data_IF_917304972389
#
_entry.id   IF_917304972389
#
_cell.length_a   1.000
_cell.length_b   1.000
_cell.length_c   1.000
_cell.angle_alpha   90.00
_cell.angle_beta   90.00
_cell.angle_gamma   90.00
#
_symmetry.space_group_name_H-M   'P 1'
#
loop_
_entity.id
_entity.type
_entity.pdbx_description
1 polymer ?
2 non-polymer ?
3 non-polymer ?
4 non-polymer ?
5 water ?
#
# COMPACT_ATOMS: atom_id res chain seq x y z
N UNK A 12 -31.95 10.12 16.91
CA UNK A 12 -32.47 8.96 16.18
C UNK A 12 -31.34 8.28 15.40
N UNK A 13 -30.99 8.85 14.25
CA UNK A 13 -29.98 8.30 13.36
C UNK A 13 -28.70 9.12 13.44
N UNK A 14 -27.57 8.43 13.26
CA UNK A 14 -26.28 9.08 13.31
C UNK A 14 -25.25 8.54 12.33
N UNK A 15 -24.75 9.40 11.44
CA UNK A 15 -23.71 9.03 10.48
C UNK A 15 -22.38 9.54 10.99
N UNK A 16 -21.37 8.68 10.95
CA UNK A 16 -20.04 9.00 11.46
C UNK A 16 -19.03 8.87 10.32
N UNK A 17 -18.11 9.84 10.25
CA UNK A 17 -16.97 9.86 9.33
C UNK A 17 -15.72 9.76 10.18
N UNK A 18 -14.98 8.68 10.03
CA UNK A 18 -13.74 8.47 10.76
C UNK A 18 -12.62 8.72 9.76
N UNK A 19 -11.73 9.68 10.05
CA UNK A 19 -10.62 9.97 9.14
C UNK A 19 -9.34 9.40 9.72
N UNK A 20 -8.66 8.55 8.93
CA UNK A 20 -7.38 8.01 9.32
C UNK A 20 -6.26 8.98 8.99
N UNK A 21 -5.14 8.92 9.73
CA UNK A 21 -4.03 9.84 9.44
C UNK A 21 -3.52 9.75 8.02
N UNK A 22 -3.63 8.58 7.39
CA UNK A 22 -3.14 8.41 6.03
C UNK A 22 -4.06 9.02 4.97
N UNK A 23 -5.24 9.53 5.38
CA UNK A 23 -6.15 10.18 4.46
C UNK A 23 -7.34 9.34 4.05
N UNK A 24 -7.31 8.03 4.30
CA UNK A 24 -8.48 7.22 4.10
C UNK A 24 -9.50 7.46 5.19
N UNK A 25 -10.68 6.91 4.98
CA UNK A 25 -11.75 7.18 5.93
C UNK A 25 -12.78 6.05 5.90
N UNK A 26 -13.55 5.96 6.97
CA UNK A 26 -14.67 5.03 7.08
C UNK A 26 -15.92 5.86 7.36
N UNK A 27 -17.00 5.60 6.62
CA UNK A 27 -18.22 6.40 6.80
C UNK A 27 -19.43 5.49 6.83
N UNK A 28 -20.33 5.75 7.76
CA UNK A 28 -21.60 5.04 7.76
C UNK A 28 -22.39 5.38 9.00
N UNK A 29 -23.60 4.84 9.04
CA UNK A 29 -24.45 4.99 10.22
C UNK A 29 -23.97 4.03 11.29
N UNK A 30 -23.74 4.54 12.49
CA UNK A 30 -23.32 3.66 13.58
C UNK A 30 -24.53 2.94 14.14
N UNK A 31 -24.31 1.72 14.63
CA UNK A 31 -25.41 0.93 15.18
C UNK A 31 -25.68 1.39 16.62
N UNK A 32 -26.48 0.60 17.35
CA UNK A 32 -26.89 0.96 18.70
C UNK A 32 -25.69 1.15 19.62
N UNK A 33 -24.69 0.28 19.50
CA UNK A 33 -23.48 0.35 20.31
C UNK A 33 -22.47 1.37 19.80
N UNK A 34 -22.86 2.21 18.85
CA UNK A 34 -21.92 3.16 18.28
C UNK A 34 -20.85 2.53 17.42
N UNK A 35 -21.13 1.38 16.82
CA UNK A 35 -20.16 0.64 16.04
C UNK A 35 -20.48 0.73 14.55
N UNK A 36 -19.44 0.70 13.73
CA UNK A 36 -19.56 0.75 12.28
C UNK A 36 -19.97 -0.62 11.74
N UNK A 37 -21.24 -0.94 11.97
CA UNK A 37 -21.78 -2.25 11.63
C UNK A 37 -23.04 -2.07 10.81
N UNK A 38 -23.04 -2.60 9.59
CA UNK A 38 -24.21 -2.51 8.76
C UNK A 38 -23.89 -2.96 7.35
N UNK A 39 -24.87 -2.77 6.46
CA UNK A 39 -24.78 -3.17 5.07
C UNK A 39 -24.49 -2.01 4.13
N UNK A 40 -24.43 -0.79 4.64
CA UNK A 40 -24.22 0.40 3.83
C UNK A 40 -23.09 1.24 4.40
N UNK A 41 -22.01 0.57 4.80
CA UNK A 41 -20.81 1.20 5.32
C UNK A 41 -19.79 1.29 4.19
N UNK A 42 -18.92 2.29 4.23
CA UNK A 42 -17.93 2.40 3.17
C UNK A 42 -16.57 2.79 3.71
N UNK A 43 -15.52 2.14 3.18
CA UNK A 43 -14.18 2.69 3.26
C UNK A 43 -13.96 3.58 2.06
N UNK A 44 -13.40 4.77 2.29
CA UNK A 44 -13.09 5.69 1.21
C UNK A 44 -11.58 5.86 1.16
N UNK A 45 -10.98 5.65 -0.01
CA UNK A 45 -9.54 5.81 -0.18
C UNK A 45 -9.10 7.27 -0.04
N UNK A 46 -7.79 7.52 0.05
CA UNK A 46 -7.29 8.91 0.20
C UNK A 46 -7.68 9.87 -0.94
N UNK A 47 -8.13 9.40 -2.09
CA UNK A 47 -8.57 10.36 -3.11
C UNK A 47 -9.96 10.91 -2.83
N UNK A 48 -10.63 10.43 -1.77
CA UNK A 48 -11.95 10.90 -1.35
C UNK A 48 -12.99 10.65 -2.44
N UNK A 49 -12.75 9.62 -3.25
CA UNK A 49 -13.62 9.32 -4.39
C UNK A 49 -13.79 7.81 -4.54
N UNK A 50 -12.68 7.07 -4.46
CA UNK A 50 -12.72 5.62 -4.62
C UNK A 50 -13.16 4.98 -3.30
N UNK A 51 -14.17 4.10 -3.37
CA UNK A 51 -14.75 3.60 -2.14
C UNK A 51 -15.03 2.10 -2.25
N UNK A 52 -15.02 1.45 -1.09
CA UNK A 52 -15.44 0.06 -0.97
C UNK A 52 -16.67 0.06 -0.08
N UNK A 53 -17.84 -0.23 -0.66
CA UNK A 53 -19.12 0.03 -0.03
C UNK A 53 -19.86 -1.28 0.18
N UNK A 54 -20.38 -1.47 1.40
CA UNK A 54 -21.13 -2.69 1.66
C UNK A 54 -21.15 -3.11 3.11
N UNK A 55 -20.95 -4.41 3.36
CA UNK A 55 -21.12 -4.98 4.68
C UNK A 55 -19.84 -4.83 5.51
N UNK A 56 -19.96 -4.19 6.68
CA UNK A 56 -18.90 -4.07 7.66
C UNK A 56 -19.44 -4.49 9.02
N UNK A 57 -18.58 -5.07 9.84
CA UNK A 57 -18.91 -5.37 11.23
C UNK A 57 -17.86 -4.73 12.10
N UNK A 58 -18.28 -3.77 12.92
CA UNK A 58 -17.39 -3.05 13.83
C UNK A 58 -16.18 -2.49 13.07
N UNK A 59 -16.45 -1.91 11.91
CA UNK A 59 -15.42 -1.31 11.09
C UNK A 59 -14.60 -2.25 10.26
N UNK A 60 -14.84 -3.56 10.34
CA UNK A 60 -14.11 -4.56 9.58
C UNK A 60 -14.88 -4.89 8.31
N UNK A 61 -14.21 -4.79 7.17
CA UNK A 61 -14.87 -5.02 5.88
C UNK A 61 -15.20 -6.50 5.69
N UNK A 62 -16.49 -6.82 5.57
CA UNK A 62 -16.92 -8.18 5.26
C UNK A 62 -17.14 -8.36 3.76
N UNK A 63 -17.78 -7.38 3.12
CA UNK A 63 -18.06 -7.45 1.69
C UNK A 63 -18.18 -6.00 1.20
N UNK A 64 -17.07 -5.47 0.69
CA UNK A 64 -17.05 -4.14 0.10
C UNK A 64 -17.02 -4.25 -1.41
N UNK A 65 -17.93 -3.54 -2.06
CA UNK A 65 -18.00 -3.50 -3.52
C UNK A 65 -17.41 -2.18 -4.01
N UNK A 66 -16.68 -2.24 -5.12
CA UNK A 66 -16.08 -1.02 -5.66
C UNK A 66 -17.17 -0.01 -6.03
N UNK A 67 -16.96 1.23 -5.63
CA UNK A 67 -17.96 2.26 -5.76
C UNK A 67 -17.24 3.61 -5.87
N UNK A 68 -17.99 4.61 -6.30
CA UNK A 68 -17.50 5.98 -6.37
C UNK A 68 -18.33 6.86 -5.43
N UNK A 69 -17.65 7.61 -4.58
CA UNK A 69 -18.31 8.62 -3.76
C UNK A 69 -18.60 9.83 -4.64
N UNK A 70 -19.88 10.09 -4.89
CA UNK A 70 -20.27 11.13 -5.83
C UNK A 70 -20.47 12.48 -5.13
N UNK A 71 -21.16 12.47 -4.00
CA UNK A 71 -21.41 13.69 -3.26
C UNK A 71 -21.75 13.32 -1.82
N UNK A 72 -21.72 14.34 -0.96
CA UNK A 72 -22.09 14.20 0.45
C UNK A 72 -23.04 15.34 0.77
N UNK A 73 -24.33 15.10 0.58
CA UNK A 73 -25.35 16.11 0.86
C UNK A 73 -25.76 15.98 2.32
N UNK A 74 -25.45 17.02 3.11
CA UNK A 74 -25.83 17.11 4.53
C UNK A 74 -25.28 15.92 5.33
N UNK A 75 -24.05 15.51 5.01
CA UNK A 75 -23.34 14.50 5.76
C UNK A 75 -23.55 13.08 5.28
N UNK A 76 -24.71 12.80 4.67
CA UNK A 76 -24.99 11.48 4.12
C UNK A 76 -24.28 11.32 2.77
N UNK A 77 -23.32 10.42 2.65
CA UNK A 77 -22.64 10.24 1.36
C UNK A 77 -23.50 9.49 0.36
N UNK A 78 -23.32 9.83 -0.90
CA UNK A 78 -23.96 9.13 -2.01
C UNK A 78 -22.91 8.34 -2.78
N UNK A 79 -23.11 7.03 -2.85
CA UNK A 79 -22.18 6.14 -3.52
C UNK A 79 -22.81 5.56 -4.79
N UNK A 80 -22.02 5.51 -5.85
CA UNK A 80 -22.41 4.84 -7.08
C UNK A 80 -21.58 3.57 -7.20
N UNK A 81 -22.26 2.43 -7.23
CA UNK A 81 -21.55 1.17 -7.39
C UNK A 81 -20.94 1.09 -8.78
N UNK A 82 -19.67 0.67 -8.82
CA UNK A 82 -19.02 0.46 -10.09
C UNK A 82 -19.60 -0.78 -10.78
N UNK A 83 -19.83 -0.73 -12.08
CA UNK A 83 -20.26 -1.94 -12.80
C UNK A 83 -19.21 -3.03 -12.67
N UNK A 84 -19.64 -4.21 -12.32
CA UNK A 84 -18.75 -5.35 -12.19
C UNK A 84 -19.06 -6.11 -10.92
N UNK A 85 -18.21 -7.10 -10.64
CA UNK A 85 -18.35 -7.92 -9.44
C UNK A 85 -17.12 -7.81 -8.55
N UNK A 86 -16.42 -6.68 -8.61
CA UNK A 86 -15.26 -6.46 -7.74
C UNK A 86 -15.73 -6.39 -6.29
N UNK A 87 -15.40 -7.42 -5.50
CA UNK A 87 -15.78 -7.52 -4.09
C UNK A 87 -14.53 -7.77 -3.26
N UNK A 88 -14.42 -7.10 -2.11
CA UNK A 88 -13.24 -7.18 -1.26
C UNK A 88 -13.64 -7.46 0.18
N UNK A 89 -12.71 -8.03 0.93
CA UNK A 89 -12.96 -8.28 2.35
C UNK A 89 -11.65 -8.10 3.11
N UNK A 90 -11.80 -7.85 4.42
CA UNK A 90 -10.65 -7.85 5.30
C UNK A 90 -9.95 -9.20 5.21
N UNK A 91 -8.63 -9.15 5.00
CA UNK A 91 -7.89 -10.32 4.57
C UNK A 91 -6.44 -10.18 5.02
N UNK A 92 -6.24 -9.89 6.30
CA UNK A 92 -4.90 -9.61 6.81
C UNK A 92 -4.00 -10.83 6.63
N UNK A 93 -2.79 -10.59 6.14
CA UNK A 93 -1.86 -11.68 5.89
C UNK A 93 -1.36 -12.29 7.20
N UNK A 94 -0.77 -13.46 7.08
CA UNK A 94 -0.14 -14.15 8.19
C UNK A 94 1.35 -14.35 7.84
N UNK A 95 2.02 -15.18 8.64
CA UNK A 95 3.42 -15.43 8.36
C UNK A 95 3.60 -16.28 7.09
N UNK A 96 2.59 -17.06 6.71
CA UNK A 96 2.72 -17.98 5.59
C UNK A 96 1.71 -17.74 4.47
N UNK A 97 0.72 -16.88 4.67
CA UNK A 97 -0.30 -16.64 3.65
C UNK A 97 -0.31 -15.14 3.35
N UNK A 98 0.00 -14.79 2.10
CA UNK A 98 0.09 -13.38 1.74
C UNK A 98 -1.29 -12.79 1.43
N UNK A 99 -2.23 -13.62 0.99
CA UNK A 99 -3.51 -13.13 0.51
C UNK A 99 -4.42 -14.30 0.16
N UNK A 100 -5.73 -14.14 0.42
CA UNK A 100 -6.72 -15.12 -0.05
C UNK A 100 -6.89 -15.05 -1.55
N UNK A 101 -6.64 -13.89 -2.16
CA UNK A 101 -6.71 -13.77 -3.61
C UNK A 101 -5.50 -12.96 -4.08
N UNK A 102 -4.39 -13.65 -4.29
CA UNK A 102 -3.15 -13.00 -4.68
C UNK A 102 -3.25 -12.27 -6.00
N UNK A 103 -4.22 -12.62 -6.86
CA UNK A 103 -4.31 -12.02 -8.19
C UNK A 103 -5.45 -11.02 -8.30
N UNK A 104 -6.06 -10.63 -7.19
CA UNK A 104 -7.07 -9.59 -7.18
C UNK A 104 -6.39 -8.26 -6.85
N UNK A 105 -6.24 -7.35 -7.80
CA UNK A 105 -5.48 -6.13 -7.55
C UNK A 105 -6.27 -5.17 -6.67
N UNK A 106 -5.54 -4.23 -6.10
CA UNK A 106 -6.19 -3.14 -5.38
C UNK A 106 -6.64 -2.08 -6.38
N UNK A 107 -7.90 -1.64 -6.33
CA UNK A 107 -8.43 -0.77 -7.38
C UNK A 107 -7.88 0.64 -7.34
N UNK A 108 -7.54 1.14 -6.15
CA UNK A 108 -6.94 2.47 -6.03
C UNK A 108 -5.51 2.45 -6.56
N UNK A 109 -4.74 1.45 -6.16
CA UNK A 109 -3.38 1.30 -6.69
C UNK A 109 -3.39 1.11 -8.20
N UNK A 110 -4.36 0.35 -8.72
CA UNK A 110 -4.41 0.07 -10.15
C UNK A 110 -4.58 1.34 -10.98
N UNK A 111 -5.21 2.37 -10.41
CA UNK A 111 -5.38 3.63 -11.14
C UNK A 111 -4.11 4.46 -11.16
N UNK A 112 -3.18 4.20 -10.24
CA UNK A 112 -2.06 5.11 -10.03
C UNK A 112 -0.69 4.58 -10.39
N UNK A 113 -0.45 3.27 -10.40
CA UNK A 113 0.87 2.76 -10.70
C UNK A 113 0.80 1.58 -11.66
N UNK A 114 1.93 1.28 -12.27
CA UNK A 114 2.09 0.06 -13.04
C UNK A 114 3.53 -0.42 -12.92
N UNK A 115 3.75 -1.67 -13.27
CA UNK A 115 5.07 -2.29 -13.21
C UNK A 115 5.64 -2.39 -14.62
N UNK A 116 6.91 -2.05 -14.79
CA UNK A 116 7.58 -2.18 -16.07
C UNK A 116 9.07 -2.37 -15.80
N UNK A 117 9.86 -2.55 -16.87
CA UNK A 117 11.30 -2.65 -16.67
C UNK A 117 11.84 -1.35 -16.08
N UNK A 118 12.67 -1.46 -15.05
CA UNK A 118 13.22 -0.26 -14.42
C UNK A 118 14.08 0.54 -15.39
N UNK A 119 14.14 1.85 -15.14
CA UNK A 119 15.09 2.69 -15.87
C UNK A 119 16.47 2.70 -15.22
N UNK A 120 16.59 2.12 -14.03
CA UNK A 120 17.88 1.95 -13.35
C UNK A 120 18.54 0.70 -13.90
N UNK A 121 19.78 0.85 -14.38
CA UNK A 121 20.49 -0.25 -15.01
C UNK A 121 20.62 -1.44 -14.05
N UNK A 122 20.22 -2.63 -14.54
CA UNK A 122 20.29 -3.90 -13.82
C UNK A 122 19.38 -4.00 -12.60
N UNK A 123 18.43 -3.07 -12.44
CA UNK A 123 17.56 -3.14 -11.27
C UNK A 123 16.39 -4.10 -11.45
N UNK A 124 16.15 -4.59 -12.65
CA UNK A 124 15.01 -5.48 -12.88
C UNK A 124 13.75 -4.69 -13.23
N UNK A 125 12.64 -5.04 -12.60
CA UNK A 125 11.40 -4.28 -12.77
C UNK A 125 11.36 -3.11 -11.79
N UNK A 126 10.52 -2.14 -12.12
CA UNK A 126 10.30 -1.00 -11.26
C UNK A 126 8.83 -0.65 -11.26
N UNK A 127 8.51 0.33 -10.43
CA UNK A 127 7.15 0.78 -10.24
C UNK A 127 7.07 2.18 -10.85
N UNK A 128 6.02 2.43 -11.63
CA UNK A 128 5.90 3.66 -12.40
C UNK A 128 4.55 4.31 -12.13
N UNK A 129 4.53 5.64 -12.18
CA UNK A 129 3.25 6.35 -12.05
C UNK A 129 2.45 6.23 -13.35
N UNK A 130 1.17 5.87 -13.22
CA UNK A 130 0.28 5.84 -14.39
C UNK A 130 -0.14 7.24 -14.83
N UNK A 131 -0.31 8.16 -13.87
CA UNK A 131 -0.86 9.47 -14.11
C UNK A 131 -0.03 10.50 -13.36
N UNK A 132 -0.18 11.75 -13.76
CA UNK A 132 0.48 12.81 -13.01
C UNK A 132 -0.28 13.05 -11.71
N UNK A 133 0.46 13.18 -10.61
CA UNK A 133 -0.13 13.40 -9.30
C UNK A 133 0.68 14.47 -8.58
N UNK A 134 0.09 15.06 -7.55
CA UNK A 134 0.77 16.07 -6.77
C UNK A 134 1.60 15.48 -5.66
N UNK A 135 2.25 16.34 -4.88
CA UNK A 135 3.00 15.86 -3.70
C UNK A 135 2.08 15.22 -2.67
N UNK A 136 2.68 14.35 -1.86
CA UNK A 136 2.03 13.73 -0.71
C UNK A 136 0.88 12.82 -1.10
N UNK A 137 0.96 12.22 -2.28
CA UNK A 137 -0.10 11.36 -2.81
C UNK A 137 0.23 9.89 -2.54
N UNK A 138 -0.70 9.17 -1.89
CA UNK A 138 -0.55 7.72 -1.73
C UNK A 138 -0.67 7.07 -3.11
N UNK A 139 0.33 6.27 -3.48
CA UNK A 139 0.38 5.66 -4.81
C UNK A 139 0.20 4.15 -4.80
N UNK A 140 0.72 3.49 -3.78
CA UNK A 140 0.85 2.04 -3.85
C UNK A 140 0.87 1.51 -2.43
N UNK A 141 0.48 0.25 -2.27
CA UNK A 141 0.44 -0.39 -0.98
C UNK A 141 1.52 -1.46 -0.87
N UNK A 142 2.10 -1.56 0.32
CA UNK A 142 3.16 -2.54 0.57
C UNK A 142 2.58 -3.58 1.53
N UNK A 143 1.80 -4.50 0.97
CA UNK A 143 1.36 -5.68 1.71
C UNK A 143 2.37 -6.82 1.53
N UNK A 144 2.28 -7.81 2.40
CA UNK A 144 3.13 -8.98 2.31
C UNK A 144 2.86 -9.88 3.49
N UNK A 145 3.58 -11.01 3.53
CA UNK A 145 3.48 -11.84 4.74
C UNK A 145 4.14 -11.10 5.90
N UNK A 146 3.83 -11.56 7.12
CA UNK A 146 4.24 -10.89 8.34
C UNK A 146 5.18 -11.82 9.11
N UNK A 147 6.44 -11.43 9.21
CA UNK A 147 7.46 -12.25 9.86
C UNK A 147 8.18 -11.40 10.92
N UNK A 148 9.06 -12.05 11.68
CA UNK A 148 9.77 -11.38 12.76
C UNK A 148 11.07 -10.77 12.25
N UNK A 149 11.52 -9.72 12.96
CA UNK A 149 12.87 -9.21 12.73
C UNK A 149 13.91 -10.29 12.92
N UNK A 150 13.67 -11.21 13.86
CA UNK A 150 14.61 -12.30 14.09
C UNK A 150 14.79 -13.14 12.83
N UNK A 151 13.69 -13.52 12.18
CA UNK A 151 13.77 -14.31 10.96
C UNK A 151 14.53 -13.55 9.87
N UNK A 152 14.22 -12.26 9.68
CA UNK A 152 14.89 -11.46 8.67
C UNK A 152 16.38 -11.30 9.00
N UNK A 153 16.69 -10.98 10.25
CA UNK A 153 18.09 -10.77 10.64
C UNK A 153 18.90 -12.07 10.60
N UNK A 154 18.24 -13.22 10.78
CA UNK A 154 18.94 -14.49 10.91
C UNK A 154 19.15 -15.21 9.58
N UNK A 155 18.78 -14.61 8.45
CA UNK A 155 18.96 -15.24 7.16
C UNK A 155 19.81 -14.36 6.25
N UNK A 156 20.18 -14.93 5.09
CA UNK A 156 20.98 -14.23 4.11
C UNK A 156 20.27 -12.95 3.66
N UNK A 157 21.02 -11.85 3.56
CA UNK A 157 20.38 -10.60 3.17
C UNK A 157 19.90 -10.65 1.73
N UNK A 158 20.42 -11.57 0.91
CA UNK A 158 19.89 -11.77 -0.44
C UNK A 158 18.43 -12.21 -0.44
N UNK A 159 17.92 -12.70 0.69
CA UNK A 159 16.51 -13.02 0.82
C UNK A 159 15.68 -11.84 1.33
N UNK A 160 16.29 -10.68 1.56
CA UNK A 160 15.60 -9.58 2.21
C UNK A 160 15.34 -8.39 1.30
N UNK A 161 15.47 -8.57 -0.02
CA UNK A 161 15.25 -7.45 -0.95
C UNK A 161 13.83 -6.92 -0.96
N UNK A 162 12.84 -7.72 -0.54
CA UNK A 162 11.46 -7.26 -0.46
C UNK A 162 10.97 -7.06 0.97
N UNK A 163 11.87 -7.06 1.96
CA UNK A 163 11.45 -6.84 3.34
C UNK A 163 11.25 -5.35 3.62
N UNK A 164 10.26 -5.05 4.45
CA UNK A 164 10.03 -3.68 4.93
C UNK A 164 9.54 -3.78 6.37
N UNK A 165 10.28 -3.18 7.29
CA UNK A 165 9.85 -3.18 8.69
C UNK A 165 8.54 -2.42 8.82
N UNK A 166 7.57 -3.04 9.47
CA UNK A 166 6.29 -2.39 9.76
C UNK A 166 6.34 -1.68 11.10
N UNK A 167 6.83 -2.36 12.12
CA UNK A 167 6.99 -1.83 13.47
C UNK A 167 8.10 -2.63 14.15
N UNK A 168 8.18 -2.50 15.48
CA UNK A 168 9.22 -3.21 16.19
C UNK A 168 8.95 -4.71 16.32
N UNK A 169 7.74 -5.17 16.01
CA UNK A 169 7.41 -6.59 16.08
C UNK A 169 7.42 -7.29 14.73
N UNK A 170 7.08 -6.59 13.64
CA UNK A 170 6.68 -7.23 12.39
C UNK A 170 7.48 -6.67 11.22
N UNK A 171 7.94 -7.56 10.35
CA UNK A 171 8.52 -7.19 9.05
C UNK A 171 7.62 -7.72 7.96
N UNK A 172 7.29 -6.88 7.00
CA UNK A 172 6.51 -7.28 5.83
C UNK A 172 7.46 -7.83 4.78
N UNK A 173 7.10 -8.94 4.13
CA UNK A 173 7.94 -9.49 3.08
C UNK A 173 7.08 -9.97 1.91
N UNK A 174 7.66 -9.90 0.71
CA UNK A 174 7.06 -10.50 -0.48
C UNK A 174 8.04 -11.54 -0.99
N UNK A 175 8.00 -12.77 -0.48
CA UNK A 175 8.99 -13.78 -0.86
C UNK A 175 8.65 -14.45 -2.17
N UNK A 176 9.68 -15.06 -2.76
CA UNK A 176 9.46 -15.90 -3.93
C UNK A 176 8.41 -16.96 -3.61
N UNK A 177 7.48 -17.25 -4.54
CA UNK A 177 7.35 -16.74 -5.91
C UNK A 177 6.50 -15.49 -6.02
N UNK A 178 6.11 -14.90 -4.89
CA UNK A 178 5.20 -13.75 -4.93
C UNK A 178 5.87 -12.50 -5.44
N UNK A 179 7.18 -12.54 -5.69
CA UNK A 179 7.86 -11.40 -6.30
C UNK A 179 7.60 -11.27 -7.80
N UNK A 180 6.90 -12.24 -8.42
CA UNK A 180 6.46 -12.14 -9.81
C UNK A 180 5.02 -11.62 -9.85
N UNK A 181 4.77 -10.61 -10.68
CA UNK A 181 3.42 -10.05 -10.74
C UNK A 181 2.40 -11.07 -11.26
N UNK A 182 2.86 -12.07 -12.01
CA UNK A 182 1.95 -13.11 -12.49
C UNK A 182 1.51 -14.04 -11.37
N UNK A 183 2.19 -14.00 -10.22
CA UNK A 183 1.86 -14.80 -9.05
C UNK A 183 1.18 -13.97 -7.96
N UNK A 184 1.52 -12.68 -7.87
CA UNK A 184 0.98 -11.81 -6.83
C UNK A 184 0.89 -10.40 -7.38
N UNK A 185 -0.34 -9.88 -7.47
CA UNK A 185 -0.50 -8.49 -7.86
C UNK A 185 -1.50 -7.75 -6.97
N UNK A 186 -1.84 -8.33 -5.80
CA UNK A 186 -2.79 -7.66 -4.90
C UNK A 186 -2.25 -6.33 -4.40
N UNK A 187 -0.93 -6.22 -4.28
CA UNK A 187 -0.28 -4.96 -3.95
C UNK A 187 1.05 -4.94 -4.70
N UNK A 188 1.60 -3.73 -4.89
CA UNK A 188 2.77 -3.61 -5.75
C UNK A 188 3.91 -2.81 -5.13
N UNK A 189 3.83 -2.46 -3.84
CA UNK A 189 4.81 -1.55 -3.26
C UNK A 189 6.23 -2.10 -3.29
N UNK A 190 6.36 -3.43 -3.27
CA UNK A 190 7.67 -4.09 -3.30
C UNK A 190 8.39 -3.89 -4.63
N UNK A 191 7.72 -3.41 -5.67
CA UNK A 191 8.37 -3.22 -6.96
C UNK A 191 9.11 -1.88 -7.08
N UNK A 192 8.93 -0.96 -6.13
CA UNK A 192 9.64 0.31 -6.19
C UNK A 192 11.11 0.15 -5.84
N UNK A 193 11.99 0.66 -6.70
CA UNK A 193 13.42 0.53 -6.47
C UNK A 193 13.95 1.64 -5.56
N UNK A 194 15.19 1.46 -5.15
CA UNK A 194 15.88 2.36 -4.25
C UNK A 194 16.49 3.54 -4.98
N UNK A 195 16.46 4.71 -4.34
CA UNK A 195 17.27 5.84 -4.76
C UNK A 195 17.59 6.69 -3.54
N UNK A 196 18.78 7.30 -3.54
CA UNK A 196 19.11 8.31 -2.55
C UNK A 196 18.65 9.70 -2.98
N UNK A 197 18.08 9.82 -4.17
CA UNK A 197 17.30 11.01 -4.56
C UNK A 197 15.87 10.57 -4.85
N UNK A 198 15.18 10.01 -3.87
CA UNK A 198 13.88 9.39 -4.13
C UNK A 198 12.81 10.43 -4.36
N UNK A 199 11.77 10.03 -5.08
CA UNK A 199 10.60 10.88 -5.19
C UNK A 199 9.45 10.43 -4.31
N UNK A 200 9.63 9.35 -3.53
CA UNK A 200 8.58 8.83 -2.66
C UNK A 200 9.17 8.41 -1.32
N UNK A 201 8.28 8.19 -0.35
CA UNK A 201 8.64 7.62 0.95
C UNK A 201 7.68 6.48 1.25
N UNK A 202 8.08 5.63 2.21
CA UNK A 202 7.15 4.69 2.83
C UNK A 202 6.45 5.38 4.00
N UNK A 203 5.17 5.09 4.18
CA UNK A 203 4.36 5.75 5.19
C UNK A 203 3.39 4.74 5.75
N UNK A 204 2.94 4.96 6.98
CA UNK A 204 1.95 4.05 7.56
C UNK A 204 0.65 4.10 6.77
N UNK A 205 -0.09 2.99 6.78
CA UNK A 205 -1.37 2.95 6.09
C UNK A 205 -2.26 1.91 6.75
N UNK A 206 -3.53 2.26 6.98
CA UNK A 206 -4.53 1.34 7.53
C UNK A 206 -5.45 0.98 6.38
N UNK A 207 -5.29 -0.22 5.84
CA UNK A 207 -5.98 -0.67 4.64
C UNK A 207 -7.19 -1.54 4.99
N UNK A 208 -8.34 -1.35 4.34
CA UNK A 208 -9.52 -2.15 4.70
C UNK A 208 -9.37 -3.63 4.41
N UNK A 209 -8.55 -3.98 3.43
CA UNK A 209 -8.32 -5.37 3.05
C UNK A 209 -7.06 -5.91 3.71
N UNK A 210 -5.96 -5.17 3.63
CA UNK A 210 -4.68 -5.66 4.11
C UNK A 210 -4.46 -5.41 5.60
N UNK A 211 -5.22 -4.50 6.20
CA UNK A 211 -4.98 -4.16 7.59
C UNK A 211 -3.82 -3.18 7.71
N UNK A 212 -3.15 -3.18 8.87
CA UNK A 212 -2.05 -2.23 9.08
C UNK A 212 -0.82 -2.64 8.28
N UNK A 213 -0.43 -1.78 7.34
CA UNK A 213 0.70 -2.04 6.43
C UNK A 213 1.43 -0.72 6.22
N UNK A 214 2.26 -0.65 5.18
CA UNK A 214 2.88 0.58 4.71
C UNK A 214 2.34 0.90 3.32
N UNK A 215 2.51 2.16 2.92
CA UNK A 215 2.19 2.57 1.56
C UNK A 215 3.38 3.34 1.01
N UNK A 216 3.32 3.62 -0.29
CA UNK A 216 4.28 4.50 -0.96
C UNK A 216 3.55 5.80 -1.21
N UNK A 217 4.10 6.90 -0.69
CA UNK A 217 3.54 8.24 -0.83
C UNK A 217 4.56 9.15 -1.52
N UNK A 218 4.10 9.95 -2.49
CA UNK A 218 5.04 10.82 -3.18
C UNK A 218 5.54 11.93 -2.26
N UNK A 219 6.81 12.29 -2.44
CA UNK A 219 7.40 13.46 -1.79
C UNK A 219 7.17 14.73 -2.58
N UNK A 220 7.01 14.59 -3.88
CA UNK A 220 6.85 15.70 -4.80
C UNK A 220 5.84 15.30 -5.85
N UNK A 221 5.40 16.27 -6.63
CA UNK A 221 4.60 15.94 -7.80
C UNK A 221 5.40 15.04 -8.72
N UNK A 222 4.71 14.08 -9.34
CA UNK A 222 5.35 13.17 -10.29
C UNK A 222 4.53 13.15 -11.56
N UNK A 223 5.21 13.02 -12.68
CA UNK A 223 4.54 12.95 -13.97
C UNK A 223 4.14 11.52 -14.30
N UNK A 224 3.21 11.38 -15.24
CA UNK A 224 2.93 10.07 -15.79
C UNK A 224 4.20 9.44 -16.32
N UNK A 225 4.39 8.15 -16.02
CA UNK A 225 5.46 7.27 -16.51
C UNK A 225 6.80 7.56 -15.87
N UNK A 226 6.82 8.35 -14.80
CA UNK A 226 8.02 8.51 -13.99
C UNK A 226 8.20 7.28 -13.11
N UNK A 227 9.44 6.83 -12.95
CA UNK A 227 9.71 5.72 -12.06
C UNK A 227 9.65 6.20 -10.61
N UNK A 228 8.96 5.43 -9.77
CA UNK A 228 8.82 5.75 -8.35
C UNK A 228 9.95 5.09 -7.58
N UNK A 229 10.64 5.88 -6.77
CA UNK A 229 11.78 5.37 -6.00
C UNK A 229 11.64 5.82 -4.55
N UNK A 230 12.21 5.01 -3.65
CA UNK A 230 12.18 5.27 -2.21
C UNK A 230 13.57 4.97 -1.68
N UNK A 231 14.01 5.74 -0.68
CA UNK A 231 15.28 5.39 -0.02
C UNK A 231 15.05 4.17 0.86
N UNK A 232 15.76 3.07 0.57
CA UNK A 232 15.61 1.84 1.35
C UNK A 232 16.18 2.01 2.75
N UNK A 233 17.20 2.85 2.88
CA UNK A 233 17.86 3.06 4.16
C UNK A 233 19.14 3.83 3.92
N UNK A 234 19.92 3.98 5.00
CA UNK A 234 21.18 4.70 4.95
C UNK A 234 22.31 3.97 5.68
N UNK A 235 22.07 2.74 6.15
CA UNK A 235 23.13 1.98 6.82
C UNK A 235 24.13 1.46 5.80
N UNK A 236 25.29 1.02 6.30
CA UNK A 236 26.29 0.48 5.38
C UNK A 236 25.87 -0.87 4.81
N UNK A 237 25.02 -1.62 5.51
CA UNK A 237 24.62 -2.94 5.05
C UNK A 237 23.17 -3.20 5.41
N UNK A 238 22.46 -3.98 4.58
CA UNK A 238 21.07 -4.29 4.86
C UNK A 238 20.95 -5.35 5.95
N UNK A 239 19.76 -5.57 6.50
CA UNK A 239 19.60 -6.64 7.49
C UNK A 239 19.85 -7.99 6.86
N UNK A 240 20.38 -8.92 7.66
CA UNK A 240 20.66 -10.26 7.21
C UNK A 240 22.09 -10.65 7.49
N UNK A 241 22.47 -11.83 6.99
CA UNK A 241 23.79 -12.40 7.22
C UNK A 241 24.61 -12.41 5.93
N UNK A 242 25.93 -12.34 6.11
CA UNK A 242 26.94 -12.39 5.04
C UNK A 242 26.53 -11.70 3.75
N UNK A 246 26.46 -5.99 1.92
CA UNK A 246 25.55 -5.24 1.05
C UNK A 246 25.79 -5.55 -0.42
N UNK A 247 24.72 -5.58 -1.22
CA UNK A 247 24.91 -5.74 -2.66
C UNK A 247 25.69 -4.56 -3.23
N UNK A 248 26.43 -4.81 -4.31
CA UNK A 248 27.31 -3.77 -4.80
C UNK A 248 26.56 -2.57 -5.38
N UNK A 249 25.38 -2.79 -5.98
CA UNK A 249 24.64 -1.65 -6.51
C UNK A 249 24.38 -0.64 -5.43
N UNK A 250 24.12 -1.11 -4.20
CA UNK A 250 23.85 -0.24 -3.08
C UNK A 250 25.14 0.40 -2.56
N UNK A 251 26.23 -0.38 -2.48
CA UNK A 251 27.53 0.20 -2.14
C UNK A 251 27.88 1.37 -3.04
N UNK A 252 27.69 1.20 -4.34
CA UNK A 252 28.04 2.24 -5.31
C UNK A 252 27.19 3.48 -5.07
N UNK A 253 25.88 3.30 -4.91
CA UNK A 253 25.02 4.45 -4.70
C UNK A 253 25.27 5.10 -3.35
N UNK A 254 25.60 4.31 -2.32
CA UNK A 254 25.86 4.89 -1.01
C UNK A 254 27.14 5.72 -1.01
N UNK A 255 28.18 5.21 -1.68
CA UNK A 255 29.41 5.98 -1.84
C UNK A 255 29.15 7.31 -2.55
N UNK A 256 28.33 7.29 -3.60
CA UNK A 256 28.03 8.52 -4.31
C UNK A 256 27.22 9.48 -3.43
N UNK A 257 26.27 8.94 -2.67
CA UNK A 257 25.52 9.77 -1.73
C UNK A 257 26.45 10.42 -0.70
N UNK A 258 27.35 9.63 -0.11
CA UNK A 258 28.24 10.17 0.91
C UNK A 258 29.27 11.12 0.32
N UNK A 259 29.55 11.02 -0.98
CA UNK A 259 30.52 11.93 -1.59
C UNK A 259 29.98 13.33 -1.75
N UNK A 260 28.67 13.53 -1.62
CA UNK A 260 28.07 14.86 -1.74
C UNK A 260 28.19 15.69 -0.47
N UNK A 261 28.66 15.10 0.63
CA UNK A 261 28.82 15.84 1.88
C UNK A 261 30.09 15.43 2.61
X LIG B 1 13.58 -4.58 -8.91
X LIG B 1 12.80 -5.44 -8.01
X LIG B 1 12.01 -6.42 -8.84
X LIG B 1 12.19 -6.47 -10.08
X LIG B 1 11.18 -7.17 -8.28
X LIG B 1 11.87 -4.58 -7.13
X LIG B 1 12.59 -3.89 -5.95
X LIG B 1 12.98 -4.86 -4.83
X LIG B 1 12.18 -4.56 -3.64
X LIG B 1 14.45 -4.73 -4.44
X LIG B 1 15.43 -5.31 -5.45
X LIG B 1 15.47 -4.51 -6.63
X LIG B 1 16.87 -5.29 -4.93
X LIG B 1 17.18 -6.44 -4.14
X LIG B 1 17.68 -5.22 -6.20
X LIG B 1 17.70 -6.49 -6.83
X LIG B 1 16.82 -4.32 -7.07
X LIG B 1 17.11 -2.87 -6.88
X LIG B 1 16.37 -1.99 -6.17
X LIG B 1 16.90 -0.75 -6.26
X LIG B 1 18.01 -0.83 -7.03
X LIG B 1 19.05 0.10 -7.51
X LIG B 1 19.00 1.42 -7.18
X LIG B 1 20.03 -0.40 -8.29
X LIG B 1 20.09 -1.72 -8.62
X LIG B 1 19.19 -2.64 -8.22
X LIG B 1 18.14 -2.23 -7.43
X LIG C 1 19.46 -4.55 -0.30
X LIG C 1 18.83 -3.54 0.48
X LIG C 1 19.13 -2.10 0.32
X LIG C 1 19.26 -1.07 1.30
X LIG C 1 18.88 -1.09 2.77
X LIG C 1 19.50 -0.20 3.71
X LIG C 1 19.23 -0.13 5.09
X LIG C 1 18.23 -1.01 5.59
X LIG C 1 17.63 -1.87 4.70
X LIG C 1 17.87 -1.98 3.28
X LIG C 1 17.13 -2.96 2.33
X LIG C 1 15.74 -2.88 2.22
X LIG C 1 14.89 -3.86 1.32
X LIG C 1 13.63 -3.13 0.75
X LIG C 1 11.75 -1.70 1.11
X LIG C 1 13.63 -1.48 2.51
X LIG C 1 14.83 -2.12 3.20
X LIG C 1 17.85 -3.97 1.46
X LIG C 1 17.65 -5.38 1.54
X LIG C 1 18.28 -6.34 0.76
X LIG C 1 19.21 -5.91 -0.19
X LIG C 1 12.89 -2.47 1.78
X LIG C 1 19.85 0.75 5.97
X LIG D 1 12.59 -12.17 -3.33
X LIG D 1 11.84 -11.70 -2.25
X LIG D 1 14.07 -12.16 -2.87
X LIG D 1 14.93 -12.43 -3.92
X LIG D 1 14.28 -10.76 -2.27
X LIG D 1 15.65 -10.61 -2.01
X LIG E 1 1.39 -4.43 -14.25
X LIG E 1 1.96 -3.26 -14.71
X LIG E 1 0.74 -4.08 -12.90
X LIG E 1 0.30 -2.75 -12.89
X LIG E 1 -0.43 -5.09 -12.75
X LIG E 1 -0.75 -5.52 -14.04
X LIG F 1 4.18 -2.47 -18.92
X LIG F 1 5.17 -3.25 -18.31
X LIG F 1 3.04 -3.45 -19.30
X LIG F 1 3.52 -4.57 -19.96
X LIG F 1 2.35 -3.80 -17.96
X LIG F 1 1.85 -2.62 -17.43
#
# INVERSE_FOLDING_TARGET
GSSGSSGKDNIRHGVCWIYYPDGGSLVGEVNEDGEMTGEKIAYVYPDERTALYGKFIDGEMIEGKLATLMSTEEGRPHFELMPGNSVYHFDKSTSSCISTNALLPDPYESERVYVAESLISSAGEGLFSKVAVGPNTVMSFYNGVRITHQEVDSRDWALNGNTLSLDEETVIDVPEPYNHVSKYCASLGHKANHSFTPNCIYDMFVHPRFGPIKCIRTLRAVEADEELTVAYGYDHSPPGKSGPEAPEWYQVELKAFQATQQK
SFG N CA C O OXT CB CG CD NE C5' C4' O4' C3' O3' C2' O2' C1' N9 C8 N7 C5 C6 N6 N1 C2 N3 C4
C7N C1 C2 C3 C4 C5 C6 C7 C9 C10 C11 C12 C13 C14 C15 C17 C18 C19 C20 C21 C22 C23 N16 O8
GOL C1 O1 C2 O2 C3 O3
GOL C1 O1 C2 O2 C3 O3
GOL C1 O1 C2 O2 C3 O3
#
